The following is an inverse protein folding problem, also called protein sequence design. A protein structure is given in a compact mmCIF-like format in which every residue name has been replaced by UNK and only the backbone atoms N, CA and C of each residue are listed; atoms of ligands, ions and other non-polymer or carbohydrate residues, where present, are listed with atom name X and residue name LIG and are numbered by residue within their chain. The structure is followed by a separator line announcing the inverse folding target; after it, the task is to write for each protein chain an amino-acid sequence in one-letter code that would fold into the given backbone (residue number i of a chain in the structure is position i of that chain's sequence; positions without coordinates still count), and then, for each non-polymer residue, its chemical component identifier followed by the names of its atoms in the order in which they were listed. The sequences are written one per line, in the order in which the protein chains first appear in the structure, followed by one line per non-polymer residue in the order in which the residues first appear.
data_IF_507517617675
#
_entry.id   IF_507517617675
#
_cell.length_a   1.000
_cell.length_b   1.000
_cell.length_c   1.000
_cell.angle_alpha   90.00
_cell.angle_beta   90.00
_cell.angle_gamma   90.00
#
_symmetry.space_group_name_H-M   'P 1'
#
loop_
_entity.id
_entity.type
_entity.pdbx_description
1 polymer ?
#
# COMPACT_ATOMS: atom_id res chain seq x y z
N UNK A 1 7.54 -7.35 14.15
CA UNK A 1 6.34 -6.89 13.78
C UNK A 1 5.51 -5.65 14.08
N UNK A 2 5.11 -5.94 15.13
CA UNK A 2 4.45 -4.70 16.19
C UNK A 2 5.46 -3.55 16.33
N UNK A 3 6.28 -3.50 16.56
CA UNK A 3 7.57 -2.42 17.28
C UNK A 3 7.28 -1.62 15.32
N UNK A 4 7.59 -2.69 14.10
CA UNK A 4 7.23 -1.44 12.82
C UNK A 4 6.41 -0.83 12.82
N UNK A 5 5.23 -1.79 12.91
CA UNK A 5 3.92 -1.04 12.60
C UNK A 5 3.90 0.15 13.14
N UNK A 6 4.30 0.29 14.72
CA UNK A 6 4.15 1.32 15.04
C UNK A 6 5.41 2.77 15.10
N UNK A 7 6.43 2.35 14.73
CA UNK A 7 7.31 3.28 13.84
C UNK A 7 7.12 3.78 12.98
N UNK A 8 6.33 3.19 12.12
CA UNK A 8 5.69 3.91 10.80
C UNK A 8 4.81 4.76 10.74
N UNK A 9 3.72 4.32 12.30
CA UNK A 9 2.44 5.11 12.57
C UNK A 9 1.54 4.44 11.38
N UNK A 10 1.86 3.15 11.44
CA UNK A 10 0.80 2.47 10.01
C UNK A 10 -1.00 2.31 10.02
N UNK A 11 -1.39 2.78 10.48
CA UNK A 11 -2.96 2.81 10.71
C UNK A 11 -3.57 2.86 12.14
N UNK A 12 -4.19 1.62 12.47
CA UNK A 12 -4.50 1.45 14.06
C UNK A 12 -3.83 1.43 14.87
N UNK A 13 -2.34 0.63 14.10
CA UNK A 13 -1.29 0.19 14.81
C UNK A 13 -1.63 -0.65 16.11
N UNK A 14 -2.60 -1.57 15.53
CA UNK A 14 -3.22 -2.72 16.60
C UNK A 14 -2.68 -4.02 15.62
N UNK A 15 -1.91 -4.47 15.87
CA UNK A 15 -1.31 -6.23 15.68
C UNK A 15 -1.81 -6.81 16.83
N UNK A 16 -3.06 -8.10 16.74
CA UNK A 16 -3.27 -9.28 17.37
C UNK A 16 -2.19 -10.64 16.77
N UNK A 17 -1.70 -11.43 17.76
CA UNK A 17 -0.48 -12.54 17.37
C UNK A 17 -0.56 -13.54 16.36
N UNK A 18 -1.87 -13.42 16.40
CA UNK A 18 -2.82 -14.35 15.01
C UNK A 18 -2.28 -13.78 13.67
N UNK A 19 -1.11 -13.58 13.34
CA UNK A 19 -0.87 -12.42 11.93
C UNK A 19 -0.98 -12.45 10.91
N UNK A 20 -1.59 -13.75 10.06
CA UNK A 20 -2.10 -14.30 9.41
C UNK A 20 -3.85 -14.89 8.65
N UNK A 21 -4.54 -14.58 9.81
CA UNK A 21 -5.67 -14.64 9.60
C UNK A 21 -7.03 -13.88 10.20
N UNK A 22 -7.23 -12.56 9.58
CA UNK A 22 -8.43 -12.32 9.99
C UNK A 22 -7.90 -10.95 11.36
N UNK A 23 -6.58 -10.17 10.66
CA UNK A 23 -6.07 -8.96 11.25
C UNK A 23 -6.83 -7.74 12.03
N UNK A 24 -7.13 -7.29 13.48
CA UNK A 24 -7.27 -6.27 13.64
C UNK A 24 -7.33 -4.94 12.88
N UNK A 25 -5.92 -5.19 12.40
CA UNK A 25 -5.16 -3.48 11.60
C UNK A 25 -6.18 -3.09 10.60
N UNK A 26 -6.45 -2.25 10.85
CA UNK A 26 -7.21 -1.14 10.06
C UNK A 26 -6.15 0.20 9.93
N UNK A 27 -6.36 0.79 8.23
CA UNK A 27 -5.84 1.66 7.61
C UNK A 27 -6.62 2.14 6.87
N UNK A 28 -6.81 3.96 6.85
CA UNK A 28 -7.91 4.63 5.91
C UNK A 28 -6.89 4.69 4.32
N UNK A 29 -7.19 4.98 3.68
CA UNK A 29 -6.93 5.54 1.72
C UNK A 29 -5.97 6.55 1.72
N UNK A 30 -6.27 7.54 2.81
CA UNK A 30 -5.34 8.49 3.22
C UNK A 30 -3.84 8.21 3.91
N UNK A 31 -4.39 7.40 4.33
CA UNK A 31 -3.23 6.79 5.90
C UNK A 31 -2.05 6.20 4.53
N UNK A 32 -2.87 5.07 3.70
CA UNK A 32 -2.16 4.46 2.74
C UNK A 32 -1.38 5.26 1.89
N UNK A 33 -1.84 6.31 1.03
CA UNK A 33 -1.54 7.00 0.17
C UNK A 33 -0.50 7.76 1.09
N UNK A 34 -0.73 8.11 2.58
CA UNK A 34 0.72 8.88 2.94
C UNK A 34 1.80 7.92 3.02
N UNK A 35 1.71 6.88 3.19
CA UNK A 35 2.76 5.92 3.52
C UNK A 35 3.10 5.62 2.14
N UNK A 36 2.51 5.15 1.26
CA UNK A 36 2.92 4.93 -0.36
C UNK A 36 3.96 6.31 -0.68
N UNK A 37 4.17 7.75 -0.31
CA UNK A 37 4.46 8.75 -0.52
C UNK A 37 5.53 8.88 -0.24
N UNK A 38 5.92 7.94 1.21
CA UNK A 38 6.90 8.16 1.78
C UNK A 38 7.76 7.00 1.68
N UNK A 39 7.21 6.10 0.67
CA UNK A 39 7.82 5.51 0.22
C UNK A 39 8.78 5.79 -0.85
N UNK A 40 7.72 5.92 -1.92
CA UNK A 40 8.02 6.91 -3.01
C UNK A 40 9.51 7.86 -2.88
N UNK A 41 9.39 8.58 -2.22
CA UNK A 41 10.36 9.89 -1.72
C UNK A 41 11.36 9.43 -0.75
N UNK A 42 11.33 8.05 -0.40
CA UNK A 42 12.05 7.15 0.11
C UNK A 42 12.64 7.47 1.42
N UNK A 43 11.59 8.28 2.47
CA UNK A 43 11.70 8.73 3.39
C UNK A 43 11.08 8.06 4.57
N UNK A 44 10.57 6.49 4.87
CA UNK A 44 10.13 5.67 5.36
C UNK A 44 11.73 5.40 6.13
N UNK A 45 11.65 4.32 7.25
CA UNK A 45 13.12 4.53 8.07
C UNK A 45 14.04 2.96 8.17
N UNK A 46 13.71 3.00 6.62
CA UNK A 46 14.62 1.44 5.89
C UNK A 46 15.78 2.31 5.14
N UNK A 47 16.47 1.25 4.60
CA UNK A 47 17.84 2.10 3.79
C UNK A 47 17.45 2.08 2.48
N UNK A 48 17.91 2.89 1.80
CA UNK A 48 17.81 3.32 0.41
C UNK A 48 17.48 2.31 -0.73
N UNK A 49 18.57 1.11 -0.54
CA UNK A 49 18.02 0.23 -1.50
C UNK A 49 17.44 -0.87 -1.26
N UNK A 50 16.85 -0.88 -0.13
CA UNK A 50 15.33 -1.60 0.13
C UNK A 50 14.30 -1.34 0.25
N UNK A 51 14.21 0.08 0.13
CA UNK A 51 13.04 0.89 -0.78
C UNK A 51 12.62 0.81 -1.85
N UNK A 52 14.02 1.32 -2.60
CA UNK A 52 14.11 0.77 -4.04
C UNK A 52 13.85 -0.68 -4.76
N UNK A 53 14.30 -1.58 -3.86
CA UNK A 53 14.22 -2.62 -3.97
C UNK A 53 12.42 -2.95 -4.18
N UNK A 54 11.64 -2.58 -2.59
CA UNK A 54 10.24 -2.77 -3.57
C UNK A 54 9.19 -2.19 -4.08
N UNK A 55 10.03 -1.15 -4.21
CA UNK A 55 9.53 0.13 -5.79
C UNK A 55 9.61 -0.53 -6.72
N UNK A 56 10.61 -1.41 -6.83
CA UNK A 56 11.30 -2.11 -8.20
C UNK A 56 9.88 -3.49 -8.39
N UNK A 57 10.08 -4.45 -7.40
CA UNK A 57 8.94 -5.31 -6.56
C UNK A 57 7.19 -5.16 -7.07
N UNK A 58 7.14 -3.58 -7.35
CA UNK A 58 5.55 -3.05 -7.53
C UNK A 58 5.41 -2.68 -8.50
N UNK A 59 6.47 -3.04 -9.64
CA UNK A 59 6.03 -2.40 -11.10
C UNK A 59 4.96 -3.39 -11.46
N UNK A 60 4.03 -2.75 -12.25
CA UNK A 60 3.06 -3.56 -12.85
C UNK A 60 2.64 -3.60 -14.26
N UNK A 61 3.63 -1.97 -15.06
CA UNK A 61 3.41 -1.67 -16.36
C UNK A 61 4.50 -1.00 -15.90
N UNK A 62 5.22 -1.18 -17.24
CA UNK A 62 5.86 -0.48 -18.15
C UNK A 62 5.94 0.29 -19.18
N UNK A 63 5.97 1.57 -19.38
CA UNK A 63 6.18 1.87 -21.07
C UNK A 63 6.62 2.92 -21.11
N UNK A 64 7.29 3.81 -22.57
CA UNK A 64 8.18 4.35 -22.85
C UNK A 64 7.48 5.79 -22.35
N UNK A 65 6.30 6.01 -21.52
CA UNK A 65 5.79 7.50 -21.00
C UNK A 65 5.69 7.31 -19.58
N UNK A 66 5.09 6.24 -19.34
CA UNK A 66 5.32 6.08 -17.70
C UNK A 66 5.23 4.95 -17.07
N UNK A 67 5.28 4.60 -15.60
CA UNK A 67 5.58 3.22 -15.16
C UNK A 67 4.81 3.41 -13.88
N UNK A 68 3.63 2.36 -14.10
CA UNK A 68 2.77 2.43 -13.06
C UNK A 68 3.79 1.05 -11.94
N UNK A 69 3.76 1.71 -10.32
CA UNK A 69 3.96 0.87 -9.15
C UNK A 69 2.31 0.54 -8.65
N UNK A 70 2.09 -0.38 -8.66
CA UNK A 70 1.23 -0.89 -7.30
C UNK A 70 1.55 -1.83 -6.78
N UNK A 71 0.27 -2.05 -5.65
CA UNK A 71 -0.43 -3.51 -5.07
C UNK A 71 -1.81 -3.69 -4.94
N UNK A 72 -2.47 -5.17 -5.38
CA UNK A 72 -3.47 -5.45 -5.41
C UNK A 72 -3.75 -5.59 -3.51
N UNK A 73 -4.56 -6.09 -3.15
CA UNK A 73 -5.15 -6.17 -2.16
C UNK A 73 -7.18 -6.48 -1.61
N UNK A 74 -7.04 -7.77 -1.30
CA UNK A 74 -8.58 -8.25 -1.24
C UNK A 74 -8.95 -8.64 0.37
N UNK A 75 -9.48 -8.57 0.60
CA UNK A 75 -10.22 -9.50 1.57
C UNK A 75 -11.25 -10.42 1.42
N UNK A 76 -11.26 -11.70 1.19
CA UNK A 76 -12.21 -13.05 1.12
C UNK A 76 -12.90 -12.63 2.63
N UNK A 77 -13.94 -11.76 2.16
CA UNK A 77 -15.26 -11.69 3.05
C UNK A 77 -16.67 -11.08 2.46
N UNK A 78 -17.51 -11.53 3.02
CA UNK A 78 -19.12 -10.53 2.67
C UNK A 78 -18.97 -9.31 1.99
N UNK A 79 -18.04 -8.58 2.70
CA UNK A 79 -17.85 -7.25 2.39
C UNK A 79 -17.09 -6.74 0.28
N UNK A 80 -16.45 -7.72 0.16
CA UNK A 80 -15.51 -7.80 -1.29
C UNK A 80 -14.98 -6.34 -1.36
N UNK A 81 -14.32 -6.09 0.16
CA UNK A 81 -13.59 -4.98 -0.28
C UNK A 81 -12.22 -5.51 -0.69
N UNK A 82 -11.68 -4.31 -1.58
CA UNK A 82 -10.51 -4.54 -2.74
C UNK A 82 -10.00 -3.18 -2.31
N UNK A 83 -8.57 -3.37 -3.03
CA UNK A 83 -7.84 -2.15 -2.32
C UNK A 83 -6.49 -2.36 -3.82
N UNK A 84 -6.43 -1.10 -3.94
CA UNK A 84 -5.07 -0.70 -5.23
C UNK A 84 -4.27 -0.04 -4.83
N UNK A 85 -3.39 -0.34 -4.31
CA UNK A 85 -2.22 1.69 -3.78
C UNK A 85 -0.95 1.10 -4.58
N UNK A 86 -0.67 2.57 -4.80
CA UNK A 86 0.51 2.40 -5.89
C UNK A 86 1.17 4.16 -5.82
N UNK A 87 1.90 4.24 -7.28
CA UNK A 87 2.56 5.35 -8.13
C UNK A 87 2.46 5.16 -9.63
N UNK A 88 2.47 5.98 -9.94
CA UNK A 88 2.35 6.56 -11.54
C UNK A 88 3.71 7.42 -11.87
N UNK A 89 4.82 7.23 -12.28
CA UNK A 89 6.19 7.89 -12.41
C UNK A 89 6.02 8.42 -14.15
N UNK A 90 5.28 9.74 -14.46
CA UNK A 90 5.27 9.57 -16.25
C UNK A 90 6.61 11.37 -16.29
N UNK A 91 7.36 11.64 -16.66
CA UNK A 91 8.40 12.46 -17.23
C UNK A 91 8.79 12.93 -15.20
N UNK A 92 8.74 13.90 -15.31
CA UNK A 92 9.57 14.56 -13.95
C UNK A 92 8.08 14.61 -12.80
N UNK A 93 6.94 14.06 -12.93
CA UNK A 93 5.93 14.40 -12.50
C UNK A 93 5.90 12.92 -11.86
N UNK A 94 4.88 12.73 -10.72
CA UNK A 94 4.65 11.42 -9.93
C UNK A 94 3.10 11.71 -9.05
N UNK A 95 2.54 10.67 -9.13
CA UNK A 95 1.09 10.90 -8.72
C UNK A 95 1.25 9.42 -8.19
N UNK A 96 0.79 9.64 -6.72
CA UNK A 96 0.33 8.55 -5.78
C UNK A 96 -1.09 8.33 -5.43
N UNK A 97 -1.31 7.48 -5.53
CA UNK A 97 -2.78 7.27 -5.57
C UNK A 97 -2.98 5.72 -4.23
N UNK A 98 -4.29 5.38 -4.38
CA UNK A 98 -5.32 4.72 -3.44
C UNK A 98 -6.50 4.35 -3.82
N UNK A 99 -7.37 3.43 -4.18
CA UNK A 99 -8.44 2.84 -4.39
C UNK A 99 -8.59 1.74 -3.49
N UNK A 100 -9.93 2.36 -2.89
CA UNK A 100 -10.72 1.12 -1.77
C UNK A 100 -11.73 1.09 -2.59
N UNK A 101 -12.41 0.14 -2.39
CA UNK A 101 -13.67 -0.47 -3.35
C UNK A 101 -14.33 -1.58 -2.54
N UNK A 102 -15.61 -1.35 -2.03
CA UNK A 102 -16.35 -2.57 -1.25
C UNK A 102 -17.39 -2.86 -2.15
N UNK A 103 -16.89 -4.53 -2.99
CA UNK A 103 -18.33 -4.80 -3.73
C UNK A 103 -19.13 -5.73 -2.75
N UNK A 104 -20.79 -5.06 -2.67
CA UNK A 104 -21.36 -5.56 -1.92
C UNK A 104 -21.69 -7.18 -3.37
N UNK A 105 -21.72 -8.29 -2.64
CA UNK A 105 -22.09 -9.29 -3.68
C UNK A 105 -23.98 -9.00 -3.73
N UNK A 106 -24.41 -8.71 -4.66
CA UNK A 106 -25.99 -8.81 -4.72
C UNK A 106 -26.76 -10.14 -4.94
N UNK A 107 -27.36 -10.74 -3.63
CA UNK A 107 -27.52 -11.76 -3.95
C UNK A 107 -29.32 -11.99 -4.97
#
# INVERSE_FOLDING_TARGET
MEEWIRKLSYGNKRLNRSVLACSTLKISAIVQADFTEKLYKESLPFDKPVMKTVKRMMIQEETDSCTLYGKSGARLSRSGLRWFAGFITSGDSTYVFTLNMNGSVRE
#
